data_IF_439490457901
#
_entry.id   IF_439490457901
#
_cell.length_a   1.000
_cell.length_b   1.000
_cell.length_c   1.000
_cell.angle_alpha   90.00
_cell.angle_beta   90.00
_cell.angle_gamma   90.00
#
_symmetry.space_group_name_H-M   'P 1'
#
loop_
_entity.id
_entity.type
_entity.pdbx_description
1 polymer ?
#
# COMPACT_ATOMS: atom_id res chain seq x y z
N UNK A 1 -20.38 12.07 22.95
CA UNK A 1 -21.15 13.05 21.67
C UNK A 1 -20.70 12.88 20.19
N UNK A 2 -21.35 11.65 19.60
CA UNK A 2 -21.51 10.53 18.54
C UNK A 2 -22.87 10.72 18.05
N UNK A 3 -22.84 11.82 17.30
CA UNK A 3 -23.88 11.87 16.01
C UNK A 3 -24.01 12.91 15.47
N UNK A 4 -23.04 13.55 14.91
CA UNK A 4 -23.19 14.95 13.40
C UNK A 4 -22.30 14.63 12.34
N UNK A 5 -22.42 13.39 11.31
CA UNK A 5 -22.04 13.32 10.32
C UNK A 5 -23.27 12.10 9.52
N UNK A 6 -24.32 12.59 9.35
CA UNK A 6 -25.34 12.45 8.00
C UNK A 6 -26.04 13.00 7.64
N UNK A 7 -25.86 13.96 7.16
CA UNK A 7 -26.33 15.38 6.54
C UNK A 7 -25.54 16.20 5.94
N UNK A 8 -25.62 16.75 4.84
CA UNK A 8 -26.43 16.87 3.48
C UNK A 8 -25.09 17.17 2.25
N UNK A 9 -25.49 16.98 1.50
CA UNK A 9 -24.94 16.92 -0.01
C UNK A 9 -26.41 16.91 -0.82
N UNK A 10 -26.67 18.11 -1.23
CA UNK A 10 -28.32 17.68 -1.55
C UNK A 10 -28.18 19.47 -2.52
N UNK A 11 -27.84 19.24 -3.76
CA UNK A 11 -27.43 20.15 -5.15
C UNK A 11 -28.63 19.80 -6.12
N UNK A 12 -29.67 20.69 -5.78
CA UNK A 12 -30.81 20.98 -6.53
C UNK A 12 -30.58 21.51 -7.45
N UNK A 13 -30.13 21.37 -9.01
CA UNK A 13 -30.13 22.27 -9.55
C UNK A 13 -31.37 22.41 -10.36
N UNK A 14 -32.22 23.54 -10.63
CA UNK A 14 -32.92 23.66 -10.52
C UNK A 14 -33.76 24.65 -11.98
N UNK A 15 -34.07 23.77 -12.99
CA UNK A 15 -34.33 24.48 -14.11
C UNK A 15 -36.01 24.58 -14.03
N UNK A 16 -36.43 25.36 -14.69
CA UNK A 16 -38.08 25.60 -15.33
C UNK A 16 -38.69 24.68 -16.12
N UNK A 17 -39.54 24.71 -17.13
CA UNK A 17 -41.03 24.67 -16.80
C UNK A 17 -41.77 23.86 -17.51
N UNK A 18 -42.97 23.17 -17.10
CA UNK A 18 -43.95 22.36 -18.02
C UNK A 18 -45.13 21.41 -17.58
N UNK A 19 -46.14 21.68 -17.43
CA UNK A 19 -47.09 21.27 -16.81
C UNK A 19 -47.88 19.87 -17.30
N UNK A 20 -47.34 18.50 -17.48
CA UNK A 20 -47.80 17.70 -17.66
C UNK A 20 -48.33 16.42 -17.06
N UNK A 21 -49.35 15.82 -16.25
CA UNK A 21 -49.38 14.91 -15.54
C UNK A 21 -49.65 13.66 -16.39
N UNK A 22 -48.74 12.66 -16.02
CA UNK A 22 -48.44 11.53 -16.08
C UNK A 22 -47.53 10.65 -15.04
N UNK A 23 -48.53 9.41 -14.69
CA UNK A 23 -47.52 8.80 -13.47
C UNK A 23 -46.37 7.83 -14.54
N UNK A 24 -45.23 8.60 -14.08
CA UNK A 24 -43.85 8.30 -14.04
C UNK A 24 -43.62 7.17 -13.46
N UNK A 25 -43.76 5.39 -14.00
CA UNK A 25 -43.46 4.57 -13.49
C UNK A 25 -42.03 5.02 -12.99
N UNK A 26 -41.47 4.31 -11.62
CA UNK A 26 -40.09 4.57 -11.01
C UNK A 26 -38.97 4.07 -12.36
N UNK A 27 -38.12 3.94 -13.50
CA UNK A 27 -37.81 3.68 -13.86
C UNK A 27 -36.39 3.51 -13.57
N UNK A 28 -35.47 2.69 -12.75
CA UNK A 28 -35.06 2.25 -11.76
C UNK A 28 -33.66 3.01 -12.55
N UNK A 29 -33.42 4.18 -11.90
CA UNK A 29 -31.95 4.43 -12.88
C UNK A 29 -30.94 3.92 -12.19
N UNK A 30 -30.32 3.26 -13.24
CA UNK A 30 -28.83 2.37 -13.62
C UNK A 30 -28.01 3.70 -12.67
N UNK A 31 -27.25 3.53 -11.74
CA UNK A 31 -26.08 4.16 -11.53
C UNK A 31 -24.75 4.09 -12.38
N UNK A 32 -24.93 4.27 -13.78
CA UNK A 32 -24.02 4.41 -15.24
C UNK A 32 -22.63 4.55 -14.78
N UNK A 33 -22.53 4.99 -13.90
CA UNK A 33 -21.00 5.10 -13.52
C UNK A 33 -20.09 4.58 -12.14
N UNK A 34 -19.54 3.64 -12.72
CA UNK A 34 -18.69 3.03 -11.22
C UNK A 34 -18.25 4.22 -10.54
N UNK A 35 -18.58 3.89 -9.32
CA UNK A 35 -17.98 4.39 -8.28
C UNK A 35 -15.93 4.73 -8.18
N UNK A 36 -15.36 2.91 -7.92
CA UNK A 36 -14.41 3.39 -7.96
C UNK A 36 -13.35 2.61 -9.05
N UNK A 37 -12.29 2.87 -8.83
CA UNK A 37 -11.43 2.26 -10.33
C UNK A 37 -11.17 0.83 -10.34
N UNK A 38 -11.38 0.76 -11.75
CA UNK A 38 -11.28 -0.74 -12.27
C UNK A 38 -10.19 -1.37 -11.58
N UNK A 39 -8.69 -1.25 -11.61
CA UNK A 39 -7.71 -2.26 -10.75
C UNK A 39 -8.39 -2.40 -9.62
N UNK A 40 -8.77 -2.06 -8.55
CA UNK A 40 -9.47 -2.55 -7.48
C UNK A 40 -9.89 -3.25 -7.44
N UNK A 41 -10.50 -4.04 -8.34
CA UNK A 41 -11.84 -5.38 -8.71
C UNK A 41 -10.63 -6.47 -8.24
N UNK A 42 -11.41 -7.42 -7.22
CA UNK A 42 -11.01 -8.51 -6.60
C UNK A 42 -9.83 -7.97 -6.06
N UNK A 43 -9.43 -6.97 -5.32
CA UNK A 43 -8.40 -6.84 -4.73
C UNK A 43 -8.50 -6.06 -3.21
N UNK A 44 -9.78 -5.95 -2.95
CA UNK A 44 -10.29 -5.20 -2.00
C UNK A 44 -10.45 -6.02 -0.95
N UNK A 45 -10.18 -7.70 -0.34
CA UNK A 45 -10.55 -8.66 0.68
C UNK A 45 -8.58 -8.50 1.28
N UNK A 46 -9.18 -8.96 2.58
CA UNK A 46 -7.37 -8.78 3.33
C UNK A 46 -7.53 -9.59 3.88
N UNK A 47 -7.14 -11.03 4.21
CA UNK A 47 -7.15 -12.44 5.23
C UNK A 47 -7.03 -11.94 6.48
N UNK A 48 -5.51 -10.88 6.71
CA UNK A 48 -5.35 -10.49 8.07
C UNK A 48 -5.94 -9.51 8.77
N UNK A 49 -7.02 -9.28 8.13
CA UNK A 49 -7.82 -8.28 8.96
C UNK A 49 -8.53 -9.72 9.77
N UNK A 50 -9.42 -10.45 9.43
CA UNK A 50 -9.87 -11.18 10.01
C UNK A 50 -9.49 -12.10 10.83
N UNK A 51 -8.76 -12.74 10.45
CA UNK A 51 -7.55 -13.65 11.81
C UNK A 51 -7.21 -12.84 12.68
N UNK A 52 -6.86 -10.81 12.17
CA UNK A 52 -6.66 -10.36 13.54
C UNK A 52 -7.41 -9.83 14.41
N UNK A 53 -8.46 -10.18 14.26
CA UNK A 53 -10.40 -9.77 14.70
C UNK A 53 -10.36 -10.91 15.67
N UNK A 54 -9.96 -12.44 14.86
CA UNK A 54 -10.75 -13.59 15.68
C UNK A 54 -9.26 -13.86 16.97
N UNK A 55 -8.00 -13.50 16.69
CA UNK A 55 -7.56 -13.39 17.49
C UNK A 55 -7.41 -12.41 19.01
N UNK A 56 -8.19 -11.46 18.32
CA UNK A 56 -8.46 -10.50 19.21
C UNK A 56 -9.58 -11.09 20.63
N UNK A 57 -10.24 -11.59 19.97
CA UNK A 57 -11.52 -11.99 20.69
C UNK A 57 -11.06 -12.79 22.05
N UNK A 58 -10.04 -13.48 21.45
CA UNK A 58 -9.84 -15.03 22.26
C UNK A 58 -8.43 -14.33 23.15
N UNK A 59 -8.27 -14.93 24.35
CA UNK A 59 -7.26 -15.00 25.16
C UNK A 59 -5.41 -15.78 24.28
N UNK A 60 -5.48 -15.93 23.44
CA UNK A 60 -4.23 -16.51 22.90
C UNK A 60 -2.93 -16.49 22.85
N UNK A 61 -2.35 -17.43 23.27
CA UNK A 61 -0.68 -17.54 22.61
C UNK A 61 -0.65 -16.92 20.85
N UNK A 62 0.11 -15.50 20.63
CA UNK A 62 -0.37 -15.39 19.40
C UNK A 62 1.44 -16.14 18.15
N UNK A 63 1.35 -17.17 17.58
CA UNK A 63 2.29 -17.08 17.24
C UNK A 63 2.59 -16.80 15.25
N UNK A 64 1.22 -16.38 14.89
CA UNK A 64 1.09 -16.01 13.76
C UNK A 64 1.63 -14.54 13.37
N UNK A 65 1.69 -13.66 14.32
CA UNK A 65 2.31 -11.90 14.07
C UNK A 65 4.09 -12.17 13.54
N UNK A 66 4.06 -11.73 12.27
CA UNK A 66 5.10 -11.88 12.00
C UNK A 66 6.34 -10.30 12.21
N UNK A 67 6.23 -9.99 13.68
CA UNK A 67 7.26 -9.06 13.90
C UNK A 67 6.97 -9.72 15.22
N UNK A 68 8.60 -9.16 16.08
CA UNK A 68 8.54 -9.43 17.36
C UNK A 68 8.29 -8.78 18.52
N UNK A 69 7.94 -9.35 19.56
CA UNK A 69 7.21 -9.15 20.41
C UNK A 69 7.72 -8.39 22.05
N UNK A 70 9.71 -7.91 21.59
CA UNK A 70 10.28 -7.33 22.37
C UNK A 70 11.11 -6.37 21.71
N UNK A 71 11.76 -5.63 22.68
CA UNK A 71 12.02 -4.07 22.28
C UNK A 71 13.26 -4.11 21.33
N UNK A 72 13.81 -3.66 20.15
CA UNK A 72 15.00 -3.47 19.52
C UNK A 72 16.58 -3.16 20.41
N UNK A 73 17.20 -3.43 19.63
CA UNK A 73 18.35 -3.28 20.15
C UNK A 73 18.34 -1.34 20.76
N UNK A 74 19.16 -1.10 22.03
CA UNK A 74 19.11 0.22 22.40
C UNK A 74 20.00 0.95 21.18
N UNK A 75 20.77 1.03 20.37
CA UNK A 75 21.39 1.39 19.64
C UNK A 75 20.76 2.10 18.39
N UNK A 76 19.64 0.96 17.98
CA UNK A 76 18.68 1.59 17.13
C UNK A 76 17.54 2.29 17.86
N UNK A 77 17.29 2.76 19.43
CA UNK A 77 16.39 3.56 19.95
C UNK A 77 17.31 4.83 20.09
N UNK A 78 18.23 4.67 20.16
CA UNK A 78 19.08 6.03 20.79
C UNK A 78 19.30 6.20 19.27
N UNK A 79 19.86 6.15 18.45
CA UNK A 79 19.32 6.95 16.75
C UNK A 79 18.56 7.41 16.73
N UNK A 80 17.07 6.79 17.03
CA UNK A 80 16.24 7.81 16.26
C UNK A 80 15.64 8.29 17.28
N UNK A 81 16.13 8.46 18.51
CA UNK A 81 15.82 9.49 20.17
C UNK A 81 16.92 10.53 19.07
N UNK A 82 17.91 10.34 18.68
CA UNK A 82 18.70 11.02 18.45
C UNK A 82 18.40 12.15 16.58
N UNK A 83 17.74 11.03 16.24
CA UNK A 83 16.92 11.52 15.10
C UNK A 83 16.17 12.88 15.79
N UNK A 84 15.23 12.40 16.47
CA UNK A 84 13.94 13.20 16.85
C UNK A 84 14.31 14.57 17.46
N UNK A 85 15.57 14.30 18.44
CA UNK A 85 16.01 15.62 19.52
C UNK A 85 16.43 16.20 19.01
N UNK A 86 17.34 16.00 17.45
CA UNK A 86 18.62 16.42 16.72
C UNK A 86 18.25 17.67 15.87
N UNK A 87 19.05 18.23 15.27
CA UNK A 87 18.74 19.74 14.39
C UNK A 87 17.57 20.05 13.86
N UNK A 88 16.93 21.25 14.24
CA UNK A 88 15.99 21.82 13.61
C UNK A 88 14.99 21.08 11.80
N UNK A 89 16.56 21.13 11.23
CA UNK A 89 16.71 20.94 10.08
C UNK A 89 15.93 19.62 9.51
N UNK A 90 16.49 18.70 10.58
CA UNK A 90 15.53 16.98 10.13
C UNK A 90 14.41 17.54 10.33
N UNK A 91 13.95 18.38 10.69
CA UNK A 91 12.35 18.29 10.77
C UNK A 91 11.55 18.69 9.13
N UNK A 92 12.15 19.03 8.58
CA UNK A 92 12.23 19.55 7.35
C UNK A 92 12.18 18.43 6.07
N UNK A 93 11.60 18.32 5.11
CA UNK A 93 11.80 17.45 3.61
C UNK A 93 13.33 17.54 3.68
N UNK A 94 13.43 16.20 3.76
CA UNK A 94 14.91 15.99 2.27
C UNK A 94 14.96 15.07 1.22
N UNK A 95 15.69 15.19 0.75
CA UNK A 95 15.80 14.96 -0.85
C UNK A 95 14.79 13.48 -0.87
N UNK A 96 14.07 13.75 -2.34
CA UNK A 96 12.71 12.93 -2.79
C UNK A 96 13.30 11.66 -2.52
N UNK A 97 14.38 11.07 -3.07
CA UNK A 97 14.49 9.82 -3.29
C UNK A 97 15.33 9.20 -1.88
N UNK A 98 15.45 9.44 -0.94
CA UNK A 98 15.97 9.49 0.34
C UNK A 98 16.56 10.33 0.84
N UNK A 99 17.14 10.29 2.65
CA UNK A 99 18.14 10.85 3.41
C UNK A 99 19.81 10.93 2.31
N UNK A 100 20.10 11.83 2.42
CA UNK A 100 21.46 11.51 1.90
C UNK A 100 22.31 10.79 2.74
N UNK A 101 22.69 11.06 3.89
CA UNK A 101 23.29 10.17 4.82
C UNK A 101 23.26 8.64 4.77
N UNK A 102 21.77 8.42 4.30
CA UNK A 102 21.45 7.02 4.42
C UNK A 102 21.89 6.54 2.99
N UNK A 103 21.34 6.93 2.29
CA UNK A 103 21.74 6.39 0.63
C UNK A 103 23.39 5.82 0.49
N UNK A 104 24.09 6.68 0.98
CA UNK A 104 25.30 6.55 0.92
C UNK A 104 25.65 5.00 1.51
N UNK A 105 25.55 4.98 2.99
CA UNK A 105 25.89 4.04 4.01
C UNK A 105 25.20 2.69 3.26
N UNK A 106 23.95 2.79 2.59
CA UNK A 106 23.73 1.92 1.84
C UNK A 106 24.07 1.14 1.20
N UNK A 107 24.48 2.46 0.06
CA UNK A 107 25.62 1.73 -1.23
C UNK A 107 26.95 1.11 -0.61
N UNK A 108 27.65 1.94 0.22
CA UNK A 108 28.41 1.32 1.20
C UNK A 108 28.89 -0.13 1.30
N UNK A 109 27.71 -0.26 2.13
CA UNK A 109 26.93 -1.87 2.53
C UNK A 109 27.04 -2.49 1.69
N UNK A 110 25.74 -2.47 0.92
CA UNK A 110 25.05 -3.32 -0.31
C UNK A 110 26.53 -3.33 -1.02
N UNK A 111 27.22 -2.79 -1.68
CA UNK A 111 28.10 -2.79 -2.82
C UNK A 111 28.97 -3.84 -2.34
N UNK A 112 29.31 -3.74 -1.03
CA UNK A 112 30.61 -5.11 -0.45
C UNK A 112 29.46 -6.39 -0.07
N UNK A 113 28.47 -6.50 -0.21
CA UNK A 113 27.60 -7.58 -0.18
C UNK A 113 27.30 -8.19 -1.57
N UNK A 114 27.08 -7.42 -2.40
CA UNK A 114 26.50 -7.89 -3.95
C UNK A 114 28.01 -7.94 -4.92
N UNK A 115 28.59 -7.64 -4.48
CA UNK A 115 30.46 -7.15 -5.17
C UNK A 115 30.35 -6.59 -6.37
N UNK A 116 29.62 -5.60 -6.08
CA UNK A 116 29.40 -4.13 -7.52
C UNK A 116 29.52 -2.74 -6.65
N UNK A 117 30.08 -1.72 -7.03
CA UNK A 117 29.95 -0.48 -7.00
C UNK A 117 28.59 0.13 -7.16
N UNK A 118 27.85 0.75 -6.16
CA UNK A 118 26.50 1.28 -6.18
C UNK A 118 26.63 2.66 -6.57
N UNK A 119 26.09 3.28 -6.98
CA UNK A 119 25.88 5.01 -6.86
C UNK A 119 24.84 5.47 -5.96
N UNK A 120 25.34 5.87 -4.99
CA UNK A 120 24.23 6.22 -3.59
C UNK A 120 23.11 7.06 -4.31
N UNK A 121 22.78 7.83 -5.46
CA UNK A 121 22.13 9.04 -6.06
C UNK A 121 21.46 8.57 -7.14
N UNK A 122 22.06 7.32 -7.96
CA UNK A 122 21.32 6.98 -9.18
C UNK A 122 20.71 5.38 -8.91
N UNK A 123 21.17 4.26 -8.06
CA UNK A 123 21.38 3.49 -7.91
C UNK A 123 20.19 2.88 -6.50
N UNK A 124 20.00 4.36 -6.03
CA UNK A 124 19.13 3.65 -4.43
C UNK A 124 18.12 4.70 -4.07
N UNK A 125 16.81 4.03 -4.33
CA UNK A 125 15.91 4.99 -3.52
C UNK A 125 15.02 4.32 -2.32
N UNK A 126 14.82 5.26 -1.57
CA UNK A 126 14.45 4.50 -0.49
C UNK A 126 13.01 4.61 -0.60
N UNK A 127 12.28 3.68 0.00
CA UNK A 127 10.68 3.77 0.22
C UNK A 127 9.96 3.55 1.50
N UNK A 128 8.66 3.27 1.79
CA UNK A 128 7.90 3.63 2.81
C UNK A 128 7.76 2.12 2.85
N UNK A 129 9.31 1.36 4.08
CA UNK A 129 9.56 0.14 4.31
C UNK A 129 9.10 -1.06 2.38
N UNK A 130 9.67 -2.46 2.79
CA UNK A 130 9.67 -3.12 1.43
C UNK A 130 8.58 -3.26 0.73
N UNK A 131 7.64 -3.27 1.77
CA UNK A 131 6.10 -2.97 0.69
C UNK A 131 5.77 -2.52 -0.50
N UNK A 132 6.36 -0.79 -0.11
CA UNK A 132 6.04 0.27 -0.96
C UNK A 132 7.51 -0.29 -2.19
N UNK A 133 8.25 -0.89 -1.50
CA UNK A 133 9.21 -1.00 -2.83
C UNK A 133 8.60 -1.73 -3.90
N UNK A 134 8.21 -3.13 -3.20
CA UNK A 134 7.45 -3.94 -4.30
C UNK A 134 6.39 -2.77 -4.84
N UNK A 135 5.40 -2.68 -4.57
CA UNK A 135 4.52 -2.03 -4.86
C UNK A 135 5.05 -1.06 -6.11
N UNK A 136 6.16 -0.03 -5.81
CA UNK A 136 6.60 0.72 -6.93
C UNK A 136 7.21 -0.06 -8.26
N UNK A 137 8.22 -1.18 -7.94
CA UNK A 137 8.51 -1.63 -9.26
C UNK A 137 7.47 -2.48 -9.76
N UNK A 138 6.07 -3.28 -9.09
CA UNK A 138 4.82 -3.54 -10.37
C UNK A 138 4.37 -1.98 -10.85
N UNK A 139 4.40 -0.97 -10.03
CA UNK A 139 3.49 -0.06 -10.85
C UNK A 139 4.61 0.66 -12.01
N UNK A 140 5.99 0.37 -11.70
CA UNK A 140 7.07 0.81 -13.22
C UNK A 140 7.46 0.34 -14.04
N UNK A 141 6.72 -1.40 -13.69
CA UNK A 141 7.17 -2.57 -14.74
C UNK A 141 6.40 -3.31 -15.61
N UNK A 142 5.03 -3.17 -14.79
CA UNK A 142 3.80 -4.05 -15.43
C UNK A 142 3.00 -3.55 -15.99
N UNK A 143 2.50 -4.02 -17.17
CA UNK A 143 1.51 -2.86 -17.86
C UNK A 143 0.63 -4.17 -18.17
N UNK A 144 -0.96 -3.66 -18.78
CA UNK A 144 -1.66 -4.55 -18.95
C UNK A 144 -1.48 -5.92 -19.92
N UNK A 145 -2.04 -6.76 -19.56
CA UNK A 145 -1.51 -8.27 -20.15
C UNK A 145 -0.41 -8.60 -19.85
N UNK A 146 0.87 -8.09 -19.29
CA UNK A 146 2.07 -8.99 -18.67
C UNK A 146 1.61 -9.92 -18.03
N UNK A 147 2.49 -10.83 -18.01
CA UNK A 147 2.83 -12.15 -17.08
C UNK A 147 4.13 -11.89 -16.09
N UNK A 148 3.43 -12.20 -14.71
CA UNK A 148 4.11 -11.98 -13.67
C UNK A 148 4.35 -13.62 -13.05
N UNK A 149 5.90 -13.86 -13.44
CA UNK A 149 5.83 -15.23 -12.37
C UNK A 149 6.05 -15.21 -11.31
N UNK A 150 5.52 -15.75 -10.47
CA UNK A 150 5.10 -16.00 -8.63
C UNK A 150 5.43 -17.42 -8.43
N UNK A 151 6.34 -17.45 -7.48
CA UNK A 151 6.98 -19.09 -6.77
C UNK A 151 6.10 -19.45 -5.46
N UNK A 152 5.35 -19.96 -5.92
CA UNK A 152 4.47 -20.80 -4.21
C UNK A 152 5.44 -21.06 -3.42
N UNK A 153 5.15 -21.43 -2.06
CA UNK A 153 4.08 -20.24 -1.52
C UNK A 153 5.24 -18.82 -1.36
N UNK A 154 4.12 -17.95 -1.62
CA UNK A 154 4.88 -16.49 -1.77
C UNK A 154 4.02 -15.55 -0.61
N UNK A 155 4.67 -14.15 -0.57
CA UNK A 155 4.16 -13.31 0.31
C UNK A 155 2.69 -12.78 -0.48
N UNK A 156 2.00 -12.85 0.31
CA UNK A 156 0.41 -12.77 -0.31
C UNK A 156 0.76 -11.32 -1.26
N UNK A 157 1.22 -10.45 -0.92
CA UNK A 157 0.89 -8.99 -1.45
C UNK A 157 1.20 -8.94 -3.03
N UNK A 158 1.97 -9.97 -2.96
CA UNK A 158 2.61 -10.14 -4.67
C UNK A 158 1.42 -10.71 -5.87
N UNK A 159 0.41 -10.86 -5.59
CA UNK A 159 -1.01 -11.24 -6.48
C UNK A 159 -1.83 -10.33 -6.53
N UNK A 160 -2.26 -9.53 -5.62
CA UNK A 160 -3.01 -7.99 -5.71
C UNK A 160 -2.15 -6.73 -5.93
N UNK A 161 -0.67 -6.79 -5.73
CA UNK A 161 -0.03 -5.70 -6.99
C UNK A 161 -0.04 -6.34 -8.27
N UNK A 162 0.34 -7.20 -8.61
CA UNK A 162 0.61 -7.78 -10.33
C UNK A 162 -1.16 -7.39 -10.45
N UNK A 163 -1.94 -7.71 -10.18
CA UNK A 163 -3.53 -7.32 -10.67
C UNK A 163 -3.64 -5.84 -10.68
N UNK A 164 -3.68 -5.23 -9.73
CA UNK A 164 -3.57 -4.04 -9.76
C UNK A 164 -3.07 -2.94 -10.75
N UNK A 165 -1.85 -3.37 -10.99
CA UNK A 165 -0.76 -2.73 -12.38
C UNK A 165 -1.66 -3.98 -13.88
N UNK A 166 -2.43 -4.43 -13.61
CA UNK A 166 -3.06 -5.04 -15.36
C UNK A 166 -2.63 -6.30 -15.46
N UNK A 167 -1.72 -6.69 -14.70
CA UNK A 167 -0.47 -7.86 -15.07
C UNK A 167 -1.29 -9.49 -14.96
N UNK A 168 -1.00 -10.19 -15.04
CA UNK A 168 -1.29 -11.60 -14.67
C UNK A 168 -0.93 -12.48 -14.16
N UNK A 169 -0.49 -13.26 -13.10
CA UNK A 169 0.09 -13.57 -12.21
C UNK A 169 0.37 -14.97 -13.03
N UNK A 170 1.27 -15.54 -12.72
CA UNK A 170 1.68 -17.25 -13.19
C UNK A 170 2.26 -17.26 -12.40
N UNK A 171 1.50 -18.83 -11.68
CA UNK A 171 2.32 -19.38 -10.92
C UNK A 171 3.63 -20.89 -10.74
N UNK A 172 4.32 -20.64 -10.40
CA UNK A 172 5.08 -22.09 -10.44
C UNK A 172 5.23 -22.38 -8.80
N UNK A 173 4.44 -23.61 -8.57
CA UNK A 173 4.66 -24.34 -7.35
C UNK A 173 6.11 -25.07 -7.05
N UNK A 174 6.73 -24.68 -6.04
CA UNK A 174 8.08 -25.81 -5.38
C UNK A 174 7.30 -26.46 -4.67
N UNK A 175 8.15 -27.96 -5.59
CA UNK A 175 8.00 -29.31 -5.31
C UNK A 175 9.58 -29.87 -4.53
N UNK A 176 8.65 -30.14 -3.69
CA UNK A 176 10.23 -31.10 -2.59
C UNK A 176 9.74 -32.70 -3.40
#
# INVERSE_FOLDING_TARGET
MLRIIKSTVNVAVQCRTGNISKPVTPSKFIMSRRLHARRLDGVDKNIWVEFTQLAAEYKVVNLGQGFPDFSPPSFIQEAFCQAVSGECSLHQYTRAFGHPPLVKILAKFFGRIVGQEIDPFEDILVTVGAYQALFCTFQALVDEGDEVIIIEPFFDCYQPMVKMAGGKAVYVPLRQ
#
